data_IF_989574420193
#
_entry.id   IF_989574420193
#
_cell.length_a   1.000
_cell.length_b   1.000
_cell.length_c   1.000
_cell.angle_alpha   90.00
_cell.angle_beta   90.00
_cell.angle_gamma   90.00
#
_symmetry.space_group_name_H-M   'P 1'
#
loop_
_entity.id
_entity.type
_entity.pdbx_description
1 polymer ?
#
# COMPACT_ATOMS: atom_id res chain seq x y z
N UNK A 1 -3.31 -1.18 14.67
CA UNK A 1 -4.12 -1.09 15.62
C UNK A 1 -5.46 -2.09 15.31
N UNK A 2 -6.09 -3.02 15.94
CA UNK A 2 -7.02 -3.86 15.33
C UNK A 2 -8.06 -2.73 15.24
N UNK A 3 -9.59 -3.51 14.85
CA UNK A 3 -10.84 -2.93 14.54
C UNK A 3 -11.09 -2.63 15.97
N UNK A 4 -10.81 -2.91 16.98
CA UNK A 4 -11.23 -2.28 18.54
C UNK A 4 -10.11 -1.74 18.69
N UNK A 5 -9.61 -1.05 17.91
CA UNK A 5 -8.30 0.17 18.81
C UNK A 5 -7.09 -0.19 19.42
N UNK A 6 -6.98 -1.67 19.74
CA UNK A 6 -6.18 -1.62 20.10
C UNK A 6 -4.45 -1.68 19.29
N UNK A 7 -3.59 -1.37 20.03
CA UNK A 7 -1.90 -1.36 19.79
C UNK A 7 -1.67 -2.72 19.85
N UNK A 8 -2.02 -3.38 18.27
CA UNK A 8 -1.14 -4.96 18.29
C UNK A 8 0.35 -4.81 18.40
N UNK A 9 1.28 -4.42 17.52
CA UNK A 9 2.27 -4.03 17.37
C UNK A 9 3.31 -3.26 16.21
N UNK A 10 4.14 -2.90 16.38
CA UNK A 10 4.93 -1.45 15.77
C UNK A 10 4.92 -2.28 14.17
N UNK A 11 4.57 -1.34 13.10
CA UNK A 11 4.45 -1.09 11.95
C UNK A 11 5.94 -1.64 11.17
N UNK A 12 7.45 -1.51 11.87
CA UNK A 12 8.56 -1.78 11.57
C UNK A 12 8.91 -3.46 12.35
N UNK A 13 7.78 -4.28 13.31
CA UNK A 13 8.36 -5.81 13.30
C UNK A 13 6.66 -6.40 13.18
N UNK A 14 6.03 -6.11 12.37
CA UNK A 14 5.37 -6.37 11.76
C UNK A 14 6.04 -7.55 10.43
N UNK A 15 5.09 -8.73 10.17
CA UNK A 15 5.16 -9.87 9.23
C UNK A 15 3.72 -9.73 8.89
N UNK A 16 3.94 -10.00 7.06
CA UNK A 16 2.57 -10.34 6.49
C UNK A 16 2.32 -12.05 6.42
N UNK A 17 1.41 -12.54 6.83
CA UNK A 17 1.23 -13.68 6.41
C UNK A 17 -0.35 -13.98 5.47
N UNK A 18 -0.16 -15.16 5.35
CA UNK A 18 -1.78 -15.91 4.25
C UNK A 18 -2.27 -16.24 5.36
N UNK A 19 -3.83 -16.94 5.25
CA UNK A 19 -4.67 -17.20 5.86
C UNK A 19 -4.24 -18.76 6.68
N UNK A 20 -3.18 -19.41 6.78
CA UNK A 20 -2.71 -20.54 6.93
C UNK A 20 -1.41 -20.01 7.99
N UNK A 21 -1.54 -19.19 8.04
CA UNK A 21 0.19 -18.87 8.73
C UNK A 21 1.29 -18.64 8.00
N UNK A 22 1.65 -18.93 6.91
CA UNK A 22 2.66 -18.78 6.03
C UNK A 22 3.45 -17.34 5.64
N UNK A 23 4.36 -16.96 6.27
CA UNK A 23 5.27 -15.83 5.70
C UNK A 23 4.82 -15.51 4.20
N UNK A 24 4.33 -14.47 4.26
CA UNK A 24 4.55 -13.82 2.48
C UNK A 24 5.36 -13.89 2.02
N UNK A 25 6.12 -14.18 0.85
CA UNK A 25 7.15 -14.14 0.11
C UNK A 25 7.29 -11.88 -0.54
N UNK A 26 8.48 -11.76 -0.23
CA UNK A 26 8.54 -10.33 -1.00
C UNK A 26 7.98 -10.28 -2.53
N UNK A 27 7.39 -9.66 -2.92
CA UNK A 27 6.83 -9.24 -4.34
C UNK A 27 6.10 -8.30 -4.55
N UNK A 28 5.20 -8.21 -5.45
CA UNK A 28 4.57 -6.62 -6.38
C UNK A 28 2.88 -7.35 -5.51
N UNK A 29 2.90 -8.25 -5.23
CA UNK A 29 1.36 -8.90 -5.02
C UNK A 29 0.83 -8.13 -3.53
N UNK A 30 -0.30 -6.77 -3.95
CA UNK A 30 -0.81 -5.80 -3.07
C UNK A 30 -1.41 -7.00 -2.22
N UNK A 31 -1.74 -6.64 -0.82
CA UNK A 31 -2.43 -7.08 0.88
C UNK A 31 -3.85 -7.57 0.13
N UNK A 32 -4.21 -8.29 0.12
CA UNK A 32 -5.44 -8.57 -0.16
C UNK A 32 -6.89 -9.93 0.88
N UNK A 33 -8.23 -9.66 0.77
CA UNK A 33 -8.22 -10.78 2.01
C UNK A 33 -8.00 -12.06 1.92
N UNK A 34 -7.77 -12.31 3.49
CA UNK A 34 -7.11 -13.65 3.71
C UNK A 34 -5.46 -13.48 4.04
N UNK A 35 -4.98 -12.50 3.82
CA UNK A 35 -3.47 -11.82 4.00
C UNK A 35 -3.80 -11.61 5.71
N UNK A 36 -3.17 -11.63 7.02
CA UNK A 36 -2.83 -11.20 8.06
C UNK A 36 -1.45 -10.48 8.71
N UNK A 37 -1.19 -9.54 9.53
CA UNK A 37 -0.41 -9.43 10.44
C UNK A 37 0.12 -9.98 11.57
N UNK A 38 0.91 -10.43 11.54
CA UNK A 38 1.45 -10.96 13.49
C UNK A 38 2.78 -10.46 13.79
N UNK A 39 2.59 -10.31 14.92
CA UNK A 39 4.28 -9.86 15.30
C UNK A 39 5.35 -11.23 15.31
N UNK A 40 6.43 -11.06 14.56
CA UNK A 40 7.37 -12.24 14.24
C UNK A 40 9.23 -11.59 14.59
N UNK A 41 9.92 -12.39 15.13
CA UNK A 41 11.00 -11.34 14.44
C UNK A 41 11.51 -12.10 12.96
N UNK A 42 12.16 -10.87 12.55
CA UNK A 42 12.61 -10.54 11.31
C UNK A 42 13.98 -11.07 11.07
N UNK A 43 14.43 -11.90 12.09
CA UNK A 43 15.95 -12.37 12.13
C UNK A 43 16.11 -13.08 10.47
N UNK A 44 17.18 -13.10 9.73
CA UNK A 44 17.35 -13.70 8.54
C UNK A 44 16.84 -13.48 7.36
N UNK A 45 16.09 -12.31 7.81
CA UNK A 45 15.30 -11.55 6.27
C UNK A 45 16.28 -10.29 6.07
N UNK A 46 16.53 -10.51 4.56
CA UNK A 46 17.14 -9.27 4.17
C UNK A 46 16.79 -7.50 4.54
N UNK A 47 17.23 -6.75 3.65
CA UNK A 47 16.47 -5.31 3.64
C UNK A 47 15.27 -5.61 2.76
N UNK A 48 15.01 -6.23 1.83
CA UNK A 48 13.96 -5.88 1.19
C UNK A 48 12.88 -6.54 1.52
N UNK A 49 13.32 -7.47 2.30
CA UNK A 49 12.04 -8.37 3.16
C UNK A 49 11.17 -8.05 4.05
N UNK A 50 12.37 -7.19 4.72
CA UNK A 50 11.79 -6.00 5.25
C UNK A 50 11.04 -4.98 5.56
N UNK A 51 11.31 -4.44 4.43
CA UNK A 51 10.96 -3.34 3.50
C UNK A 51 9.21 -4.06 2.75
N UNK A 52 9.56 -4.91 2.92
CA UNK A 52 8.45 -5.73 1.99
C UNK A 52 6.99 -5.60 2.91
N UNK A 53 7.40 -6.41 4.24
CA UNK A 53 6.43 -6.27 5.33
C UNK A 53 5.95 -4.98 5.97
N UNK A 54 7.15 -4.25 6.20
CA UNK A 54 6.88 -3.31 6.61
C UNK A 54 5.43 -2.39 5.31
N UNK A 55 5.87 -2.39 4.32
CA UNK A 55 4.77 -1.78 3.11
C UNK A 55 3.41 -2.80 3.22
N UNK A 56 3.49 -3.95 3.70
CA UNK A 56 2.12 -4.53 4.01
C UNK A 56 1.45 -4.07 4.88
N UNK A 57 2.08 -4.12 5.99
CA UNK A 57 1.42 -3.11 7.20
C UNK A 57 0.70 -2.08 6.57
N UNK A 58 1.71 -0.78 6.56
CA UNK A 58 1.36 -0.04 6.12
C UNK A 58 -0.08 0.02 5.13
N UNK A 59 0.03 -0.48 3.85
CA UNK A 59 -1.14 -1.02 3.23
C UNK A 59 -2.12 -1.63 3.65
N UNK A 60 -1.73 -2.19 4.78
CA UNK A 60 -3.45 -3.07 5.04
C UNK A 60 -4.05 -2.21 5.82
N UNK A 61 -3.38 -1.01 6.78
CA UNK A 61 -3.82 0.17 7.28
C UNK A 61 -4.60 0.60 6.47
N UNK A 62 -4.23 1.32 5.55
CA UNK A 62 -5.05 2.21 4.67
C UNK A 62 -6.16 1.39 4.05
N UNK A 63 -5.62 0.16 3.45
CA UNK A 63 -7.13 -0.75 2.81
C UNK A 63 -8.55 -0.53 4.34
N UNK A 64 -8.26 -0.95 5.29
CA UNK A 64 -9.07 -1.08 6.10
C UNK A 64 -9.40 0.11 6.67
N UNK A 65 -8.86 1.11 6.65
CA UNK A 65 -9.77 2.77 6.59
C UNK A 65 -10.71 2.68 5.41
N UNK A 66 -10.07 2.34 4.00
CA UNK A 66 -11.14 2.60 3.38
C UNK A 66 -12.23 1.62 3.07
N UNK A 67 -12.02 0.63 3.11
CA UNK A 67 -12.49 -0.58 3.08
C UNK A 67 -13.92 -0.99 4.03
N UNK A 68 -13.43 -0.78 5.66
CA UNK A 68 -14.43 -1.20 6.67
C UNK A 68 -14.17 -0.01 7.12
N UNK A 69 -13.57 1.47 7.83
CA UNK A 69 -14.38 2.29 8.79
C UNK A 69 -14.13 3.65 8.19
N UNK A 70 -14.34 3.68 6.57
CA UNK A 70 -14.96 4.80 5.96
C UNK A 70 -15.78 6.08 6.46
N UNK A 71 -16.84 5.56 7.24
CA UNK A 71 -17.53 6.48 8.27
C UNK A 71 -17.21 7.10 9.50
N UNK A 72 -16.60 6.25 9.96
CA UNK A 72 -15.52 6.71 10.99
C UNK A 72 -14.62 7.73 10.30
N UNK A 73 -13.77 7.93 9.47
CA UNK A 73 -12.36 8.20 9.16
C UNK A 73 -12.74 9.56 8.33
N UNK A 74 -12.22 10.60 9.62
CA UNK A 74 -11.62 11.84 9.56
C UNK A 74 -10.67 12.07 8.89
N UNK A 75 -9.71 13.54 8.37
CA UNK A 75 -9.10 13.57 7.26
C UNK A 75 -7.63 13.70 8.35
N UNK A 76 -7.80 14.01 9.71
CA UNK A 76 -6.19 13.83 10.25
C UNK A 76 -6.17 12.11 11.02
N UNK A 77 -6.77 11.56 10.69
CA UNK A 77 -6.74 10.28 10.96
C UNK A 77 -5.96 9.77 9.41
N UNK A 78 -6.91 10.03 8.60
CA UNK A 78 -6.36 9.61 6.85
C UNK A 78 -5.65 10.27 6.69
N UNK A 79 -4.68 11.43 7.22
CA UNK A 79 -3.62 11.60 7.01
C UNK A 79 -2.16 10.81 7.73
N UNK A 80 -2.87 10.69 8.81
CA UNK A 80 -1.97 9.54 9.91
C UNK A 80 -2.11 8.30 8.44
N UNK A 81 -2.76 7.60 8.31
CA UNK A 81 -2.24 6.46 7.63
C UNK A 81 -1.52 6.78 6.35
N UNK A 82 -2.03 7.97 5.52
CA UNK A 82 -1.20 8.12 4.22
C UNK A 82 0.27 8.93 4.36
N UNK A 83 0.47 9.30 6.06
CA UNK A 83 2.01 9.66 5.54
C UNK A 83 3.19 9.22 4.98
N UNK A 84 3.39 7.88 5.30
CA UNK A 84 4.08 6.89 4.48
C UNK A 84 4.28 7.40 2.92
N UNK A 85 3.31 7.47 2.18
CA UNK A 85 3.00 7.93 1.15
C UNK A 85 3.35 9.05 0.40
N UNK A 86 3.08 10.25 1.61
CA UNK A 86 2.49 11.68 1.37
C UNK A 86 4.19 11.73 1.53
N UNK A 87 5.46 11.17 2.09
CA UNK A 87 6.43 11.72 2.11
C UNK A 87 7.27 11.09 1.05
N UNK A 88 6.60 10.32 0.44
CA UNK A 88 7.33 9.43 -1.27
C UNK A 88 6.52 10.29 -2.24
N UNK A 89 5.80 11.46 -1.99
CA UNK A 89 4.83 11.96 -2.98
C UNK A 89 3.93 11.00 -3.96
N UNK A 90 3.97 9.69 -3.39
CA UNK A 90 2.96 8.80 -4.11
C UNK A 90 1.59 8.88 -4.01
N UNK A 91 0.86 9.12 -5.00
CA UNK A 91 -0.67 9.47 -5.59
C UNK A 91 -1.18 10.54 -5.12
N UNK A 92 -0.20 11.80 -5.31
CA UNK A 92 -0.54 13.15 -5.06
C UNK A 92 -1.74 13.87 -5.41
N UNK A 93 -2.44 13.02 -6.91
CA UNK A 93 -3.13 13.89 -8.01
C UNK A 93 -4.17 13.11 -8.35
N UNK A 94 -5.80 13.42 -8.70
CA UNK A 94 -6.44 12.93 -9.36
C UNK A 94 -6.76 12.84 -10.73
N UNK A 95 -7.25 12.07 -11.33
CA UNK A 95 -7.61 12.54 -13.01
C UNK A 95 -8.60 11.08 -12.97
N UNK A 96 -9.77 11.66 -13.47
CA UNK A 96 -11.29 11.21 -13.29
C UNK A 96 -11.90 11.21 -14.77
N UNK A 97 -11.49 12.30 -15.80
CA UNK A 97 -11.33 13.18 -17.08
C UNK A 97 -11.02 11.96 -17.99
N UNK A 98 -10.59 10.89 -18.24
CA UNK A 98 -10.14 9.82 -19.40
C UNK A 98 -11.60 9.31 -20.46
N UNK A 99 -11.03 9.00 -21.54
CA UNK A 99 -11.61 8.35 -22.12
C UNK A 99 -12.54 6.64 -21.81
N UNK A 100 -11.62 6.01 -21.05
CA UNK A 100 -11.77 4.49 -20.65
C UNK A 100 -11.21 4.80 -18.66
N UNK A 101 -11.75 3.47 -18.25
CA UNK A 101 -11.35 3.13 -16.76
C UNK A 101 -9.68 2.92 -16.39
N UNK A 102 -9.09 3.03 -17.42
CA UNK A 102 -7.84 2.73 -17.68
C UNK A 102 -7.06 3.92 -17.38
N UNK A 103 -7.89 4.85 -18.13
CA UNK A 103 -7.09 6.18 -17.56
C UNK A 103 -7.07 7.02 -16.82
N UNK A 104 -8.28 6.53 -16.06
CA UNK A 104 -8.75 7.54 -14.54
C UNK A 104 -8.23 6.92 -13.10
N UNK A 105 -7.68 7.56 -12.85
CA UNK A 105 -6.79 7.07 -11.48
C UNK A 105 -7.27 8.37 -10.27
N UNK A 106 -7.07 7.66 -8.69
CA UNK A 106 -7.71 8.53 -7.46
C UNK A 106 -6.02 8.42 -7.19
N UNK A 107 -5.97 9.47 -6.62
CA UNK A 107 -4.85 10.06 -5.24
C UNK A 107 -5.42 9.77 -3.97
N UNK A 108 -4.69 10.17 -2.94
CA UNK A 108 -4.79 9.91 -1.62
C UNK A 108 -6.40 11.20 -1.62
N UNK A 109 -6.33 12.17 -1.47
CA UNK A 109 -7.12 13.12 -1.22
C UNK A 109 -9.11 12.66 -2.23
N UNK A 110 -8.24 12.38 -3.53
CA UNK A 110 -9.82 11.50 -4.85
C UNK A 110 -10.12 10.57 -3.86
N UNK A 111 -9.46 9.43 -3.44
CA UNK A 111 -9.78 8.17 -2.94
C UNK A 111 -10.87 8.53 -1.90
N UNK A 112 -10.23 8.98 -0.95
CA UNK A 112 -10.67 9.39 0.35
C UNK A 112 -12.11 10.13 -0.20
N UNK A 113 -12.56 10.87 -1.25
CA UNK A 113 -13.40 11.60 -1.17
C UNK A 113 -14.53 10.50 -1.96
N UNK A 114 -14.25 10.09 -2.83
CA UNK A 114 -14.70 9.03 -3.49
C UNK A 114 -15.28 7.69 -2.20
N UNK A 115 -14.42 7.31 -1.37
CA UNK A 115 -14.82 6.26 -0.66
C UNK A 115 -16.03 6.68 0.23
N UNK A 116 -16.10 7.90 0.77
CA UNK A 116 -16.40 8.98 1.55
C UNK A 116 -18.16 9.22 1.49
N UNK A 117 -18.28 9.78 -0.39
CA UNK A 117 -19.04 9.81 -1.03
C UNK A 117 -19.10 8.84 -2.18
N UNK A 118 -19.80 7.76 -2.65
CA UNK A 118 -19.64 6.95 -3.78
C UNK A 118 -20.99 7.37 -4.40
N UNK A 119 -21.82 8.59 -4.24
CA UNK A 119 -23.08 8.62 -4.93
C UNK A 119 -23.96 7.48 -5.61
N UNK A 120 -23.69 6.40 -4.94
CA UNK A 120 -24.20 4.93 -5.39
C UNK A 120 -24.04 4.29 -6.19
N UNK A 121 -22.15 4.25 -6.62
CA UNK A 121 -21.91 4.07 -7.69
C UNK A 121 -20.74 2.67 -6.55
N UNK A 122 -20.68 1.89 -7.56
CA UNK A 122 -19.55 0.85 -6.81
C UNK A 122 -18.05 1.40 -7.49
N UNK A 123 -17.91 1.31 -6.11
CA UNK A 123 -16.06 1.80 -5.99
C UNK A 123 -14.77 0.70 -5.99
N UNK A 124 -15.40 -0.53 -5.80
CA UNK A 124 -14.45 -1.50 -5.80
C UNK A 124 -13.42 -1.73 -6.37
N UNK A 125 -13.37 -1.44 -7.80
CA UNK A 125 -12.34 -1.28 -8.54
C UNK A 125 -11.51 -0.14 -8.33
N UNK A 126 -11.88 1.41 -8.42
CA UNK A 126 -11.52 2.57 -7.75
C UNK A 126 -10.59 1.65 -6.53
N UNK A 127 -10.76 1.67 -5.63
CA UNK A 127 -10.31 1.31 -4.30
C UNK A 127 -8.90 0.32 -4.78
N UNK A 128 -9.71 -0.48 -5.39
CA UNK A 128 -8.08 -2.03 -5.50
C UNK A 128 -7.21 -1.40 -6.25
N UNK A 129 -7.83 -0.56 -7.15
CA UNK A 129 -6.78 -0.46 -8.10
C UNK A 129 -5.59 0.84 -7.30
N UNK A 130 -6.04 1.74 -6.33
CA UNK A 130 -5.48 2.58 -5.78
C UNK A 130 -4.62 1.90 -4.68
N UNK A 131 -5.15 1.11 -3.93
CA UNK A 131 -3.87 0.00 -3.02
C UNK A 131 -3.12 -0.58 -4.12
N UNK A 132 -3.54 -1.51 -4.94
CA UNK A 132 -2.29 -1.76 -5.98
C UNK A 132 -1.21 -0.79 -6.32
N UNK A 133 -1.29 0.08 -6.78
CA UNK A 133 -0.48 1.30 -7.10
C UNK A 133 -0.09 1.78 -6.20
N UNK A 134 -0.51 2.06 -5.17
CA UNK A 134 -0.21 2.98 -3.88
C UNK A 134 1.50 1.63 -3.40
N UNK A 135 0.83 0.82 -3.00
CA UNK A 135 1.48 -0.62 -2.73
C UNK A 135 2.80 -0.44 -3.50
N UNK A 136 2.92 -0.87 -4.59
CA UNK A 136 4.03 -0.92 -5.71
C UNK A 136 4.88 0.35 -5.67
N UNK A 137 4.29 1.37 -5.93
CA UNK A 137 4.75 2.67 -5.79
C UNK A 137 5.78 3.06 -4.55
N UNK A 138 5.07 1.98 -3.26
CA UNK A 138 5.67 1.95 -2.16
C UNK A 138 6.75 1.20 -2.21
N UNK A 139 7.19 0.35 -2.32
CA UNK A 139 8.13 -0.56 -2.97
C UNK A 139 8.83 0.10 -3.39
N UNK A 140 8.92 0.43 -5.07
CA UNK A 140 9.68 1.47 -5.64
C UNK A 140 10.76 1.57 -4.81
N UNK A 141 10.05 2.54 -3.90
CA UNK A 141 10.77 3.71 -3.04
C UNK A 141 11.20 3.03 -2.11
N UNK A 142 11.41 1.89 -1.29
CA UNK A 142 11.77 1.28 -0.56
C UNK A 142 12.82 -0.30 -0.43
N UNK A 143 12.67 -0.36 -1.58
CA UNK A 143 13.34 -1.38 -1.47
C UNK A 143 14.70 -1.10 -2.68
N UNK A 144 15.40 -2.00 -2.77
CA UNK A 144 16.15 -2.23 -3.48
C UNK A 144 16.56 -2.05 -5.52
N UNK A 145 17.29 -1.96 -5.88
CA UNK A 145 17.30 -1.94 -7.62
C UNK A 145 17.06 -3.32 -8.12
N UNK A 146 17.52 -4.13 -7.50
CA UNK A 146 17.72 -5.84 -7.79
C UNK A 146 16.15 -6.09 -7.59
N UNK A 147 15.28 -5.72 -6.53
CA UNK A 147 13.81 -6.09 -6.04
C UNK A 147 12.85 -5.06 -6.98
N UNK A 148 13.44 -3.87 -7.49
CA UNK A 148 12.40 -3.47 -8.94
C UNK A 148 12.56 -4.05 -10.01
N UNK A 149 13.71 -4.53 -10.23
CA UNK A 149 13.61 -5.75 -11.69
C UNK A 149 13.18 -6.55 -11.43
N UNK A 150 13.18 -7.08 -10.35
CA UNK A 150 12.05 -8.81 -10.10
C UNK A 150 10.40 -7.87 -9.91
N UNK A 151 9.95 -6.92 -9.69
CA UNK A 151 8.91 -6.44 -9.69
C UNK A 151 8.69 -5.89 -11.32
N UNK A 152 9.02 -5.42 -11.99
CA UNK A 152 9.00 -5.55 -13.41
C UNK A 152 9.40 -6.72 -14.16
N UNK A 153 10.08 -7.82 -14.08
CA UNK A 153 10.19 -8.54 -14.48
C UNK A 153 8.96 -9.79 -14.42
N UNK A 154 7.97 -9.81 -12.94
CA UNK A 154 6.92 -10.48 -12.97
C UNK A 154 5.65 -9.92 -12.24
N UNK A 155 5.54 -8.53 -13.06
CA UNK A 155 4.43 -7.82 -13.33
C UNK A 155 3.23 -8.14 -14.02
N UNK A 156 1.93 -8.66 -13.79
CA UNK A 156 0.93 -9.72 -14.66
C UNK A 156 0.83 -8.75 -16.01
N UNK A 157 0.68 -7.60 -15.67
CA UNK A 157 0.75 -6.92 -16.97
C UNK A 157 1.44 -6.50 -17.60
N UNK A 158 3.03 -6.95 -17.49
CA UNK A 158 4.08 -6.45 -18.52
C UNK A 158 4.53 -5.39 -18.52
N UNK A 159 4.22 -4.14 -17.39
CA UNK A 159 5.04 -3.16 -17.59
C UNK A 159 5.42 -3.24 -16.15
N UNK A 160 6.75 -1.70 -16.31
CA UNK A 160 7.52 -1.69 -15.10
C UNK A 160 6.58 -0.69 -14.32
N UNK A 161 6.74 -0.76 -12.89
CA UNK A 161 5.62 -0.14 -11.87
C UNK A 161 6.16 1.11 -11.25
N UNK A 162 7.82 0.42 -11.19
CA UNK A 162 8.73 1.80 -10.48
C UNK A 162 8.68 2.62 -11.50
N UNK A 163 9.23 2.79 -12.89
CA UNK A 163 9.12 3.23 -14.04
C UNK A 163 7.92 4.22 -14.37
N UNK A 164 6.70 3.45 -14.00
CA UNK A 164 5.17 4.17 -14.42
C UNK A 164 5.18 5.01 -12.72
N UNK A 165 5.36 4.96 -11.53
CA UNK A 165 5.36 5.84 -10.43
C UNK A 165 6.10 6.57 -10.62
N UNK A 166 7.37 6.97 -11.52
CA UNK A 166 7.83 8.19 -11.92
C UNK A 166 9.03 8.27 -10.64
N UNK A 167 9.74 7.28 -10.24
CA UNK A 167 10.34 6.76 -9.20
C UNK A 167 11.91 7.40 -9.69
N UNK A 168 12.46 8.66 -9.54
CA UNK A 168 13.33 9.24 -10.08
C UNK A 168 14.10 9.00 -8.95
N UNK A 169 14.38 9.42 -7.41
CA UNK A 169 14.97 8.94 -6.40
C UNK A 169 14.11 8.64 -5.23
N UNK A 170 14.76 7.42 -4.86
CA UNK A 170 13.98 6.51 -3.41
C UNK A 170 14.28 7.29 -2.22
N UNK A 171 13.13 7.14 -1.45
CA UNK A 171 13.22 7.52 -0.28
C UNK A 171 12.81 6.41 0.76
N UNK A 172 14.22 6.00 0.92
CA UNK A 172 13.79 4.58 2.09
C UNK A 172 12.96 4.93 3.17
N UNK A 173 12.45 4.13 3.80
CA UNK A 173 11.88 4.12 5.38
C UNK A 173 13.18 4.61 6.21
N UNK A 174 13.18 5.41 7.32
CA UNK A 174 14.16 6.36 8.40
C UNK A 174 14.25 4.88 8.94
N UNK A 175 15.59 4.67 8.93
CA UNK A 175 16.24 3.73 10.57
C UNK A 175 15.31 4.13 11.64
N UNK A 176 14.78 2.82 12.12
CA UNK A 176 14.75 3.17 13.80
C UNK A 176 15.28 2.58 14.55
N UNK A 177 15.93 3.27 14.94
CA UNK A 177 17.02 3.15 16.37
C UNK A 177 16.16 1.99 17.40
#
# INVERSE_FOLDING_TARGET
>A
VNLDAEELFSVSEAIATNSVGEILQAGGTPAFDGDELVNGPQTGMTEDEKAFHRVMAIMFGIRNQLMYNVEALDTQTWESYTAPLTERKIKETTFTNGATPRDNYYGRDGILELATNPNGRDIHHDVMKFLEESGLYLLCHVTSDEFAEKLAANHPEGHDPCRDAGVVSKVPFAETE
#
